data_IF_228741908688
#
_entry.id   IF_228741908688
#
_cell.length_a   1.000
_cell.length_b   1.000
_cell.length_c   1.000
_cell.angle_alpha   90.00
_cell.angle_beta   90.00
_cell.angle_gamma   90.00
#
_symmetry.space_group_name_H-M   'P 1'
#
loop_
_entity.id
_entity.type
_entity.pdbx_description
1 polymer ?
#
# COMPACT_ATOMS: atom_id res chain seq x y z
N UNK A 1 0.54 -13.20 -3.44
CA UNK A 1 1.46 -12.40 -3.62
C UNK A 1 1.44 -11.97 -5.27
N UNK A 2 1.52 -11.30 -5.73
CA UNK A 2 1.79 -10.71 -7.21
C UNK A 2 3.20 -11.23 -7.68
N UNK A 3 3.64 -11.76 -8.65
CA UNK A 3 4.86 -11.58 -9.14
C UNK A 3 5.81 -10.84 -8.86
N UNK A 4 7.01 -10.47 -8.37
CA UNK A 4 7.84 -10.16 -8.20
C UNK A 4 8.05 -9.31 -6.66
N UNK A 5 6.80 -9.09 -6.15
CA UNK A 5 6.27 -8.13 -5.08
C UNK A 5 7.33 -8.77 -3.69
N UNK A 6 7.56 -9.80 -3.57
CA UNK A 6 8.99 -10.24 -1.98
C UNK A 6 10.35 -9.73 -2.88
N UNK A 7 10.47 -9.86 -3.65
CA UNK A 7 11.89 -9.52 -4.27
C UNK A 7 12.04 -7.81 -4.64
N UNK A 8 11.10 -7.28 -5.05
CA UNK A 8 10.66 -5.85 -5.37
C UNK A 8 10.99 -5.46 -4.02
N UNK A 9 10.12 -5.80 -2.97
CA UNK A 9 10.04 -5.20 -1.21
C UNK A 9 11.06 -5.36 -1.07
N UNK A 10 11.72 -6.43 -0.91
CA UNK A 10 13.30 -6.46 -0.49
C UNK A 10 14.18 -5.42 -0.85
N UNK A 11 14.33 -5.17 -2.21
CA UNK A 11 15.00 -4.17 -2.93
C UNK A 11 14.75 -2.75 -2.39
N UNK A 12 13.68 -2.36 -2.49
CA UNK A 12 13.32 -1.16 -2.15
C UNK A 12 13.45 -1.29 -0.62
N UNK A 13 13.35 -2.04 0.30
CA UNK A 13 14.01 -1.81 1.41
C UNK A 13 15.85 -1.88 1.83
N UNK A 14 16.08 -2.22 0.65
CA UNK A 14 17.78 -2.03 0.62
C UNK A 14 18.71 -0.79 0.26
N UNK A 15 17.55 -0.36 -0.18
CA UNK A 15 17.71 1.08 -1.17
C UNK A 15 17.05 1.77 -0.34
N UNK A 16 16.69 1.99 0.91
CA UNK A 16 16.64 2.78 1.77
C UNK A 16 14.79 3.60 2.04
N UNK A 17 14.13 3.08 0.91
CA UNK A 17 12.80 3.30 0.93
C UNK A 17 12.03 2.47 2.26
N UNK A 18 11.19 3.50 3.03
CA UNK A 18 10.10 3.12 3.27
C UNK A 18 8.67 1.87 2.62
N UNK A 19 8.85 1.26 3.13
CA UNK A 19 7.97 0.34 2.24
C UNK A 19 6.07 0.16 3.28
N UNK A 20 5.45 0.85 2.72
CA UNK A 20 3.83 1.27 3.44
C UNK A 20 2.82 0.11 2.49
N UNK A 21 1.89 -0.40 3.21
CA UNK A 21 0.30 -0.57 2.31
C UNK A 21 -0.68 0.10 2.59
N UNK A 22 -1.34 0.30 2.35
CA UNK A 22 -2.39 1.21 2.24
C UNK A 22 -3.57 0.31 1.68
N UNK A 23 -4.91 -0.14 2.39
CA UNK A 23 -5.82 -1.23 1.58
C UNK A 23 -7.17 -0.87 2.27
N UNK A 24 -8.63 -0.95 1.45
CA UNK A 24 -9.46 -0.80 1.98
C UNK A 24 -9.96 -2.23 2.32
N UNK A 25 -10.36 -2.51 3.42
CA UNK A 25 -11.56 -3.43 4.22
C UNK A 25 -12.75 -3.35 4.12
N UNK A 26 -13.56 -3.26 3.40
CA UNK A 26 -14.90 -2.53 3.77
C UNK A 26 -16.07 -3.55 3.86
N UNK A 27 -15.30 -5.26 3.71
CA UNK A 27 -15.80 -6.08 3.75
C UNK A 27 -16.46 -6.47 6.06
N UNK A 28 -15.34 -5.78 6.38
CA UNK A 28 -15.45 -5.34 7.97
C UNK A 28 -16.67 -4.67 7.97
N UNK A 29 -17.10 -3.90 7.59
CA UNK A 29 -18.12 -3.10 7.88
C UNK A 29 -19.34 -3.86 7.50
N UNK A 30 -19.23 -4.74 6.17
CA UNK A 30 -20.41 -5.11 5.86
C UNK A 30 -20.71 -6.40 6.57
N UNK A 31 -19.98 -6.91 7.74
CA UNK A 31 -19.69 -8.38 8.14
C UNK A 31 -19.72 -9.42 7.87
N UNK A 32 -18.79 -9.45 6.28
CA UNK A 32 -18.37 -10.00 5.60
C UNK A 32 -16.82 -10.74 6.21
N UNK A 33 -15.97 -10.24 7.00
CA UNK A 33 -15.15 -10.53 7.50
C UNK A 33 -15.03 -10.35 8.84
N UNK A 34 -14.00 -10.48 10.25
CA UNK A 34 -13.93 -9.58 10.99
C UNK A 34 -12.26 -8.81 11.26
N UNK A 35 -12.37 -7.70 12.12
CA UNK A 35 -10.53 -7.15 11.82
C UNK A 35 -9.60 -8.07 12.19
N UNK A 36 -9.96 -9.05 13.32
CA UNK A 36 -9.08 -10.10 13.16
C UNK A 36 -8.60 -10.96 12.19
N UNK A 37 -9.73 -11.41 11.31
CA UNK A 37 -9.43 -11.87 10.53
C UNK A 37 -7.86 -10.85 9.55
N UNK A 38 -8.33 -9.49 9.16
CA UNK A 38 -7.45 -8.52 8.44
C UNK A 38 -6.09 -8.80 8.94
N UNK A 39 -5.98 -8.35 10.32
CA UNK A 39 -4.80 -8.33 11.11
C UNK A 39 -3.99 -10.15 11.29
N UNK A 40 -4.83 -11.32 10.82
CA UNK A 40 -4.03 -12.64 10.55
C UNK A 40 -3.28 -12.77 9.24
N UNK A 41 -4.56 -11.94 8.44
CA UNK A 41 -3.77 -12.16 7.04
C UNK A 41 -2.54 -11.24 6.56
N UNK A 42 -2.59 -10.01 7.30
CA UNK A 42 -1.95 -9.13 7.46
C UNK A 42 0.04 -9.86 7.95
N UNK A 43 -0.89 -10.26 9.56
CA UNK A 43 0.27 -10.94 10.45
C UNK A 43 0.99 -11.99 9.09
N UNK A 44 0.20 -12.88 8.63
CA UNK A 44 0.97 -13.95 7.92
C UNK A 44 2.16 -12.88 6.57
N UNK A 45 1.66 -12.10 5.96
CA UNK A 45 2.01 -11.18 4.87
C UNK A 45 3.31 -11.29 5.32
N UNK A 46 3.39 -10.36 6.52
CA UNK A 46 4.72 -9.85 7.13
C UNK A 46 5.31 -11.11 7.59
N UNK A 47 4.88 -12.08 7.75
CA UNK A 47 6.08 -12.98 8.20
C UNK A 47 6.34 -13.79 6.95
N UNK A 48 5.52 -14.00 5.61
CA UNK A 48 6.34 -14.37 4.55
C UNK A 48 7.52 -13.90 3.76
N UNK A 49 7.04 -12.49 4.40
CA UNK A 49 8.05 -11.06 3.71
C UNK A 49 9.47 -11.56 4.49
N UNK A 50 9.63 -11.26 5.91
CA UNK A 50 10.65 -11.43 6.45
C UNK A 50 11.62 -12.31 6.36
N UNK A 51 10.49 -14.08 6.04
CA UNK A 51 11.44 -15.13 5.76
C UNK A 51 12.62 -14.96 4.50
N UNK A 52 12.40 -13.76 3.90
CA UNK A 52 12.90 -13.36 1.98
C UNK A 52 13.90 -12.43 2.61
N UNK A 53 13.65 -11.99 3.78
CA UNK A 53 14.61 -10.55 4.50
C UNK A 53 13.75 -9.08 4.00
N UNK A 54 12.33 -9.52 3.46
CA UNK A 54 11.97 -8.33 2.91
C UNK A 54 11.27 -7.53 4.59
N UNK A 55 10.53 -6.19 4.44
CA UNK A 55 9.92 -5.61 5.50
C UNK A 55 9.04 -4.94 5.06
N UNK A 56 7.78 -4.58 5.49
CA UNK A 56 6.60 -3.95 5.33
C UNK A 56 7.03 -2.64 6.39
N UNK A 57 6.89 -1.42 6.60
CA UNK A 57 7.56 -0.55 7.68
C UNK A 57 6.02 -0.26 8.57
N UNK A 58 4.61 -0.34 7.72
CA UNK A 58 3.82 -0.09 8.31
C UNK A 58 2.27 -0.50 7.21
N UNK A 59 1.36 -1.22 7.92
CA UNK A 59 0.11 -1.21 7.21
C UNK A 59 -0.95 -0.36 7.83
N UNK A 60 -1.56 0.65 6.56
CA UNK A 60 -2.81 1.13 7.20
C UNK A 60 -3.92 0.77 6.22
N UNK A 61 -5.06 0.06 6.32
CA UNK A 61 -6.51 -0.13 6.50
C UNK A 61 -7.93 0.73 7.33
N UNK A 62 -8.73 0.83 6.20
CA UNK A 62 -9.86 1.24 6.17
C UNK A 62 -10.80 0.35 6.47
N UNK A 63 -11.66 0.04 7.51
CA UNK A 63 -12.52 -1.06 8.01
C UNK A 63 -14.01 -0.74 7.38
N UNK A 64 -14.06 0.53 7.01
CA UNK A 64 -15.40 1.60 6.43
C UNK A 64 -16.24 0.84 5.18
N UNK A 65 -17.10 1.21 4.65
CA UNK A 65 -17.73 1.13 3.50
C UNK A 65 -19.26 2.17 3.25
N UNK A 66 -18.68 2.20 2.02
CA UNK A 66 -19.77 3.77 2.21
C UNK A 66 -21.37 3.02 2.13
N UNK A 67 -21.67 2.14 1.61
CA UNK A 67 -22.71 1.42 1.81
C UNK A 67 -23.43 1.27 3.54
N UNK A 68 -22.69 1.46 4.23
CA UNK A 68 -22.85 1.23 5.95
C UNK A 68 -22.49 2.90 5.90
N UNK A 69 -21.45 3.12 5.98
CA UNK A 69 -20.91 4.78 6.40
C UNK A 69 -19.96 5.44 5.66
N UNK A 70 -20.32 6.59 5.55
CA UNK A 70 -18.92 7.19 4.90
C UNK A 70 -18.07 7.31 5.70
N UNK A 71 -16.81 7.68 5.36
CA UNK A 71 -15.01 8.30 6.06
C UNK A 71 -13.93 9.23 4.96
N UNK A 72 -13.40 9.00 5.35
CA UNK A 72 -12.18 10.09 4.79
C UNK A 72 -11.26 9.35 5.02
N UNK A 73 -10.81 7.84 5.01
CA UNK A 73 -9.93 6.68 5.19
C UNK A 73 -9.89 6.11 4.09
N UNK A 74 -11.31 5.71 3.68
CA UNK A 74 -11.39 4.72 2.47
C UNK A 74 -11.19 5.25 0.54
N UNK A 75 -9.84 5.09 0.14
CA UNK A 75 -9.59 5.36 -1.30
C UNK A 75 -10.94 5.51 -1.87
N UNK A 76 -11.14 6.09 -3.16
CA UNK A 76 -10.46 7.33 -3.46
C UNK A 76 -9.71 8.22 -2.38
N UNK A 77 -10.70 8.15 -1.26
CA UNK A 77 -9.79 9.49 -0.03
C UNK A 77 -8.82 9.19 0.22
N UNK A 78 -8.20 10.53 0.34
CA UNK A 78 -6.70 10.46 0.57
C UNK A 78 -6.22 10.13 1.83
N UNK A 79 -7.09 9.61 2.81
CA UNK A 79 -7.32 9.63 4.77
C UNK A 79 -6.26 8.75 5.05
N UNK A 80 -5.88 7.54 4.32
CA UNK A 80 -4.83 6.78 4.84
C UNK A 80 -3.22 7.12 4.64
N UNK A 81 -3.14 7.48 3.35
CA UNK A 81 -1.62 8.58 2.74
C UNK A 81 -1.56 9.40 3.38
N UNK A 82 -2.64 10.36 4.19
CA UNK A 82 -2.15 11.71 4.26
C UNK A 82 -1.75 11.65 6.04
N UNK A 83 -2.35 9.96 6.67
CA UNK A 83 -1.90 9.94 8.21
C UNK A 83 -0.35 9.03 7.87
N UNK A 84 -0.10 8.52 6.88
CA UNK A 84 1.20 7.51 6.74
C UNK A 84 2.39 9.17 6.16
N UNK A 85 1.93 9.99 5.64
CA UNK A 85 2.54 11.65 5.68
C UNK A 85 3.41 11.59 6.82
N UNK A 86 2.11 11.94 7.58
CA UNK A 86 1.71 12.49 8.64
C UNK A 86 2.99 11.91 9.87
N UNK A 87 2.89 10.70 10.23
CA UNK A 87 3.29 9.62 10.70
C UNK A 87 4.68 9.54 10.63
N UNK A 88 5.06 9.39 9.10
CA UNK A 88 6.72 9.07 9.11
C UNK A 88 7.42 10.37 8.38
N UNK A 89 6.63 11.15 8.35
CA UNK A 89 7.25 12.46 8.17
C UNK A 89 8.48 12.42 6.73
N UNK A 90 6.94 11.63 5.63
CA UNK A 90 7.29 11.31 4.18
C UNK A 90 7.50 12.19 3.52
N UNK A 91 8.59 12.67 2.74
CA UNK A 91 8.65 13.39 1.65
C UNK A 91 8.33 12.75 0.45
N UNK A 92 6.91 14.16 0.06
CA UNK A 92 6.44 13.62 -0.65
C UNK A 92 6.39 14.06 -2.63
N UNK A 93 8.13 14.36 -2.48
CA UNK A 93 8.08 14.49 -3.69
C UNK A 93 9.45 13.58 -4.34
N UNK A 94 9.87 12.44 -3.05
CA UNK A 94 10.52 11.64 -3.08
C UNK A 94 9.58 10.19 -3.06
N UNK A 95 8.48 10.42 -2.85
CA UNK A 95 7.15 9.00 -2.97
C UNK A 95 6.68 8.50 -3.68
N UNK A 96 6.28 8.04 -3.94
CA UNK A 96 4.80 7.05 -4.99
C UNK A 96 4.31 6.18 -4.38
N UNK A 97 2.89 5.84 -5.02
CA UNK A 97 2.14 4.90 -4.99
C UNK A 97 1.95 3.98 -5.82
N UNK A 98 2.08 2.32 -5.40
CA UNK A 98 1.75 1.93 -6.67
C UNK A 98 0.37 1.45 -6.27
N UNK A 99 -0.13 1.21 -7.37
CA UNK A 99 -1.73 0.61 -7.39
C UNK A 99 -2.57 0.11 -8.92
N UNK A 100 -3.30 -1.34 -8.36
CA UNK A 100 -3.77 -2.10 -9.55
C UNK A 100 -5.36 -1.03 -9.72
N UNK A 101 -5.59 -0.26 -9.29
CA UNK A 101 -7.04 0.49 -9.45
C UNK A 101 -7.11 2.39 -9.48
N UNK A 102 -8.31 2.65 -10.55
CA UNK A 102 -8.38 4.02 -9.97
C UNK A 102 -8.32 4.72 -8.77
N UNK A 103 -8.92 4.13 -7.70
CA UNK A 103 -9.19 4.64 -6.78
C UNK A 103 -7.86 4.78 -6.31
N UNK A 104 -7.37 4.03 -6.56
CA UNK A 104 -5.91 3.60 -5.87
C UNK A 104 -4.45 5.61 -6.14
N UNK A 105 -5.18 5.38 -7.52
CA UNK A 105 -4.37 6.57 -8.02
C UNK A 105 -5.00 8.21 -7.97
N UNK A 106 -6.38 7.76 -7.71
CA UNK A 106 -6.99 9.39 -6.99
C UNK A 106 -6.92 9.64 -5.79
N UNK A 107 -6.53 8.55 -4.78
CA UNK A 107 -5.95 9.06 -3.49
C UNK A 107 -4.87 9.55 -3.37
N UNK A 108 -3.50 9.12 -4.31
CA UNK A 108 -2.41 9.15 -4.36
C UNK A 108 -2.38 10.64 -5.09
N UNK A 109 -2.68 11.21 -5.60
CA UNK A 109 -2.80 12.69 -5.97
C UNK A 109 -3.96 13.13 -5.31
N UNK A 110 -4.97 12.84 -4.36
CA UNK A 110 -5.52 13.67 -3.74
C UNK A 110 -4.26 14.30 -2.45
N UNK A 111 -3.60 13.52 -1.83
CA UNK A 111 -2.69 13.34 -1.24
C UNK A 111 -1.01 14.11 -2.06
N UNK A 112 -1.02 14.26 -2.86
CA UNK A 112 0.26 15.60 -3.48
C UNK A 112 1.05 14.38 -3.82
N UNK A 113 0.89 12.98 -3.90
CA UNK A 113 2.16 11.90 -4.41
C UNK A 113 1.24 11.13 -5.88
N UNK A 114 2.55 10.97 -6.33
CA UNK A 114 2.53 10.39 -7.84
C UNK A 114 2.20 9.10 -7.68
N UNK A 115 1.13 8.91 -8.61
CA UNK A 115 0.39 7.59 -8.61
C UNK A 115 0.92 6.52 -9.54
N UNK A 116 1.17 5.15 -9.83
CA UNK A 116 1.63 4.42 -10.93
C UNK A 116 0.74 3.47 -10.73
N UNK A 117 0.22 3.37 -11.66
CA UNK A 117 -0.93 1.60 -11.90
C UNK A 117 -0.21 1.37 -13.13
N UNK A 118 -0.45 -0.45 -11.87
CA UNK A 118 -0.10 -1.38 -12.70
C UNK A 118 -1.36 -2.31 -13.26
N UNK A 119 -1.13 -3.49 -14.20
CA UNK A 119 -2.62 -4.40 -14.39
C UNK A 119 -2.55 -5.21 -13.02
N UNK A 120 -3.68 -5.85 -12.62
CA UNK A 120 -3.75 -6.72 -11.33
C UNK A 120 -3.39 -7.95 -11.54
N UNK A 121 -2.76 -8.02 -10.67
CA UNK A 121 -2.10 -9.44 -11.11
C UNK A 121 -0.49 -9.72 -12.02
N UNK A 122 -0.07 -8.51 -12.47
CA UNK A 122 1.07 -8.02 -13.30
C UNK A 122 2.32 -8.62 -12.07
N UNK A 123 3.55 -8.76 -12.93
CA UNK A 123 4.70 -8.92 -12.58
C UNK A 123 5.09 -7.05 -12.24
N UNK A 124 5.64 -6.97 -10.51
CA UNK A 124 6.03 -5.68 -10.00
C UNK A 124 7.67 -5.71 -10.32
N UNK A 125 8.04 -6.37 -10.87
CA UNK A 125 10.05 -6.35 -11.27
C UNK A 125 10.24 -5.20 -11.97
N UNK A 126 9.55 -5.12 -13.46
CA UNK A 126 9.09 -3.88 -14.05
C UNK A 126 9.40 -2.44 -13.43
N UNK A 127 8.37 -2.35 -13.09
CA UNK A 127 7.97 -0.83 -11.94
C UNK A 127 9.01 -0.81 -10.86
N UNK A 128 9.73 -1.95 -10.04
CA UNK A 128 10.83 -1.31 -9.17
C UNK A 128 11.81 -1.70 -10.05
N UNK A 129 12.43 -1.76 -10.66
CA UNK A 129 13.67 -1.61 -11.65
C UNK A 129 13.26 0.22 -11.98
N UNK A 130 12.23 0.47 -12.90
CA UNK A 130 12.08 1.82 -12.95
C UNK A 130 12.16 2.65 -11.84
N UNK A 131 11.57 2.40 -10.69
CA UNK A 131 12.10 3.39 -9.35
C UNK A 131 13.33 2.87 -8.88
N UNK A 132 13.74 2.23 -8.94
CA UNK A 132 15.38 2.05 -8.51
C UNK A 132 16.45 3.32 -9.31
N UNK A 133 16.36 2.81 -10.63
CA UNK A 133 16.92 3.30 -11.46
C UNK A 133 16.84 4.59 -11.48
N UNK A 134 15.51 5.49 -11.57
CA UNK A 134 15.44 7.01 -11.52
C UNK A 134 15.89 7.58 -10.03
N UNK A 135 16.09 6.83 -9.07
CA UNK A 135 16.92 7.18 -7.49
C UNK A 135 18.20 7.29 -7.60
N UNK A 136 18.91 6.77 -8.94
CA UNK A 136 20.43 6.77 -8.96
C UNK A 136 20.75 8.39 -9.60
#
# INVERSE_FOLDING_TARGET
FNPGVIDGIRRLNEAGYLVIVVTNQGGVAKGEYTIEDVEAVHAYMCAELKKHGARIDKIYYCHHHDSVAPCSCRKPAPGMIEQAIREFDIDKSASLLIGDGGRDIEAAEAAGIRGIKIKKNSDLTPVIDHILKESL
#
